data_IF_450477546999
#
_entry.id   IF_450477546999
#
_cell.length_a   1.000
_cell.length_b   1.000
_cell.length_c   1.000
_cell.angle_alpha   90.00
_cell.angle_beta   90.00
_cell.angle_gamma   90.00
#
_symmetry.space_group_name_H-M   'P 1'
#
loop_
_entity.id
_entity.type
_entity.pdbx_description
1 polymer ?
#
# COMPACT_ATOMS: atom_id res chain seq x y z
N UNK A 1 8.87 -3.08 -6.48
CA UNK A 1 7.86 -3.83 -6.62
C UNK A 1 6.59 -3.23 -7.74
N UNK A 2 5.98 -2.09 -7.06
CA UNK A 2 4.83 -1.62 -8.39
C UNK A 2 5.22 -1.55 -9.78
N UNK A 3 6.86 -1.28 -9.95
CA UNK A 3 6.28 -1.20 -11.28
C UNK A 3 6.65 -2.66 -12.48
N UNK A 4 7.00 -3.64 -11.75
CA UNK A 4 6.59 -5.21 -11.67
C UNK A 4 5.25 -5.83 -11.87
N UNK A 5 4.82 -5.44 -10.85
CA UNK A 5 3.16 -5.13 -10.61
C UNK A 5 2.22 -4.53 -11.47
N UNK A 6 2.70 -3.34 -11.79
CA UNK A 6 2.14 -2.28 -13.03
C UNK A 6 2.60 -2.70 -14.06
N UNK A 7 3.57 -2.92 -14.57
CA UNK A 7 3.95 -3.72 -16.23
C UNK A 7 2.70 -5.16 -16.06
N UNK A 8 3.19 -6.16 -15.07
CA UNK A 8 2.46 -7.50 -15.26
C UNK A 8 1.13 -6.97 -15.76
N UNK A 9 0.32 -6.14 -14.68
CA UNK A 9 -0.98 -5.95 -14.47
C UNK A 9 -1.34 -4.97 -16.79
N UNK A 10 -0.63 -4.15 -16.55
CA UNK A 10 -0.93 -3.41 -17.80
C UNK A 10 -0.50 -4.44 -19.31
N UNK A 11 0.59 -5.65 -19.03
CA UNK A 11 0.78 -6.82 -20.19
C UNK A 11 -0.89 -7.46 -20.08
N UNK A 12 -1.27 -8.10 -18.73
CA UNK A 12 -2.19 -8.70 -18.77
C UNK A 12 -3.73 -7.79 -19.74
N UNK A 13 -3.72 -6.67 -19.29
CA UNK A 13 -4.62 -5.67 -19.99
C UNK A 13 -4.38 -5.44 -21.52
N UNK A 14 -3.06 -5.89 -22.54
CA UNK A 14 -2.99 -5.75 -23.41
C UNK A 14 -3.63 -6.56 -24.22
N UNK A 15 -2.98 -7.63 -23.57
CA UNK A 15 -3.63 -9.57 -24.04
C UNK A 15 -4.84 -9.93 -23.95
N UNK A 16 -5.54 -8.86 -22.58
CA UNK A 16 -6.95 -9.13 -22.48
C UNK A 16 -7.99 -8.49 -23.58
N UNK A 17 -7.38 -7.68 -24.16
CA UNK A 17 -8.25 -6.27 -24.69
C UNK A 17 -9.18 -6.54 -26.11
N UNK A 18 -9.80 -7.82 -25.90
CA UNK A 18 -10.86 -7.89 -26.92
C UNK A 18 -11.64 -7.07 -27.85
N UNK A 19 -12.39 -6.78 -28.95
CA UNK A 19 -12.46 -5.89 -29.79
C UNK A 19 -13.47 -4.58 -29.27
N UNK A 20 -12.91 -3.58 -29.19
CA UNK A 20 -13.14 -2.23 -28.27
C UNK A 20 -14.76 -1.62 -28.78
N UNK A 21 -15.25 -2.19 -29.95
CA UNK A 21 -16.61 -1.79 -30.74
C UNK A 21 -17.59 -1.90 -30.20
N UNK A 22 -17.54 -3.27 -29.43
CA UNK A 22 -18.68 -3.86 -28.52
C UNK A 22 -18.80 -3.13 -27.22
N UNK A 23 -17.75 -3.00 -26.87
CA UNK A 23 -17.78 -2.69 -25.35
C UNK A 23 -18.20 -1.13 -25.16
N UNK A 24 -18.26 -0.18 -25.59
CA UNK A 24 -18.03 1.01 -26.04
C UNK A 24 -19.35 1.74 -25.65
N UNK A 25 -20.64 0.69 -25.83
CA UNK A 25 -21.89 0.39 -26.10
C UNK A 25 -22.57 0.25 -25.08
N UNK A 26 -22.23 -0.45 -23.55
CA UNK A 26 -22.62 -1.18 -22.69
C UNK A 26 -21.96 0.17 -21.03
N UNK A 27 -23.00 0.61 -20.65
CA UNK A 27 -22.14 1.61 -19.80
C UNK A 27 -21.76 0.88 -18.60
N UNK A 28 -20.98 1.79 -18.34
CA UNK A 28 -19.39 1.79 -17.25
C UNK A 28 -19.95 0.37 -16.27
N UNK A 29 -19.86 -0.52 -15.79
CA UNK A 29 -19.75 -0.97 -15.05
C UNK A 29 -19.02 -2.46 -14.42
N UNK A 30 -17.58 -2.54 -13.48
CA UNK A 30 -16.88 -3.60 -13.20
C UNK A 30 -17.68 -4.86 -13.60
N UNK A 31 -18.46 -5.12 -13.36
CA UNK A 31 -19.55 -6.24 -13.55
C UNK A 31 -19.66 -6.45 -14.96
N UNK A 32 -19.49 -5.66 -15.93
CA UNK A 32 -19.76 -5.81 -17.81
C UNK A 32 -18.27 -6.33 -18.30
N UNK A 33 -17.16 -6.07 -18.15
CA UNK A 33 -15.77 -6.86 -18.06
C UNK A 33 -16.19 -7.87 -18.08
N UNK A 34 -16.69 -8.60 -17.44
CA UNK A 34 -16.69 -10.02 -16.83
C UNK A 34 -17.63 -10.79 -17.90
N UNK A 35 -18.78 -10.28 -18.57
CA UNK A 35 -19.81 -10.70 -18.90
C UNK A 35 -19.54 -10.82 -20.51
N UNK A 36 -18.49 -9.82 -20.79
CA UNK A 36 -17.72 -9.88 -22.11
C UNK A 36 -16.69 -10.86 -22.68
N UNK A 37 -16.06 -11.06 -21.25
CA UNK A 37 -15.05 -12.13 -21.14
C UNK A 37 -15.72 -14.20 -21.27
N UNK A 38 -16.90 -13.88 -20.65
CA UNK A 38 -17.49 -15.22 -20.85
C UNK A 38 -18.01 -15.34 -22.45
N UNK A 39 -18.00 -14.82 -23.04
CA UNK A 39 -18.10 -14.92 -24.37
C UNK A 39 -16.97 -15.97 -25.25
N UNK A 40 -15.64 -15.33 -25.13
CA UNK A 40 -14.48 -16.37 -25.29
C UNK A 40 -14.01 -17.52 -25.23
N UNK A 41 -14.25 -18.03 -23.84
CA UNK A 41 -14.20 -19.43 -23.68
C UNK A 41 -12.49 -19.60 -22.70
N UNK A 42 -11.86 -17.99 -23.02
CA UNK A 42 -10.48 -18.14 -21.87
C UNK A 42 -10.57 -17.18 -20.89
N UNK A 43 -11.65 -17.45 -19.89
CA UNK A 43 -12.37 -16.91 -18.91
C UNK A 43 -11.36 -17.25 -17.50
N UNK A 44 -10.99 -18.89 -17.81
CA UNK A 44 -10.59 -19.44 -16.77
C UNK A 44 -8.87 -18.57 -16.75
N UNK A 45 -7.84 -18.76 -17.62
CA UNK A 45 -6.95 -18.14 -17.73
C UNK A 45 -6.84 -17.05 -17.09
N UNK A 46 -7.47 -16.13 -17.62
CA UNK A 46 -7.52 -14.72 -17.26
C UNK A 46 -7.85 -14.52 -15.46
N UNK A 47 -8.75 -15.72 -14.93
CA UNK A 47 -9.60 -15.27 -13.66
C UNK A 47 -8.19 -15.62 -12.96
N UNK A 48 -7.20 -17.04 -13.35
CA UNK A 48 -6.51 -17.42 -12.47
C UNK A 48 -5.41 -16.70 -12.69
N UNK A 49 -5.03 -15.69 -13.70
CA UNK A 49 -3.84 -14.62 -13.49
C UNK A 49 -4.14 -13.44 -12.51
N UNK A 50 -5.28 -12.81 -12.32
CA UNK A 50 -5.71 -11.95 -12.03
C UNK A 50 -5.81 -12.35 -10.67
N UNK A 51 -6.54 -13.64 -10.04
CA UNK A 51 -6.19 -14.01 -8.77
C UNK A 51 -4.79 -14.33 -8.12
N UNK A 52 -3.84 -14.21 -8.86
CA UNK A 52 -2.38 -14.68 -8.30
C UNK A 52 -1.86 -13.25 -8.22
N UNK A 53 -1.87 -12.81 -9.17
CA UNK A 53 -1.68 -10.92 -8.62
C UNK A 53 -2.25 -10.71 -7.66
N UNK A 54 -3.42 -10.43 -7.34
CA UNK A 54 -3.89 -9.79 -6.47
C UNK A 54 -3.20 -10.40 -4.93
N UNK A 55 -3.33 -11.52 -4.70
CA UNK A 55 -2.68 -12.32 -3.86
C UNK A 55 -0.93 -11.74 -3.60
N UNK A 56 -0.45 -12.04 -4.53
CA UNK A 56 1.12 -11.61 -4.14
C UNK A 56 1.06 -9.86 -4.35
N UNK A 57 0.09 -9.32 -4.54
CA UNK A 57 0.10 -8.08 -3.81
C UNK A 57 -0.49 -7.64 -2.66
N UNK A 58 -1.30 -8.14 -2.37
CA UNK A 58 -1.70 -8.13 -1.09
C UNK A 58 -0.63 -8.91 -0.07
N UNK A 59 0.18 -9.69 -0.20
CA UNK A 59 1.32 -10.11 0.26
C UNK A 59 2.24 -8.77 0.64
N UNK A 60 2.24 -8.09 -0.02
CA UNK A 60 3.43 -7.28 -0.46
C UNK A 60 3.31 -5.96 0.09
N UNK A 61 2.05 -5.53 0.31
CA UNK A 61 1.54 -4.88 1.13
C UNK A 61 1.50 -5.13 2.57
N UNK A 62 0.87 -6.01 2.96
CA UNK A 62 1.14 -6.28 4.08
C UNK A 62 2.87 -6.29 4.89
N UNK A 63 3.34 -7.07 3.87
CA UNK A 63 4.94 -7.05 3.96
C UNK A 63 5.10 -5.66 4.57
N UNK A 64 5.20 -5.13 3.46
CA UNK A 64 5.72 -3.38 3.97
C UNK A 64 5.19 -2.41 4.90
N UNK A 65 3.74 -2.43 5.41
CA UNK A 65 2.89 -2.01 6.21
C UNK A 65 3.43 -2.40 7.52
N UNK A 66 3.92 -3.74 7.48
CA UNK A 66 3.84 -4.45 8.95
C UNK A 66 5.78 -3.73 9.27
N UNK A 67 6.65 -3.66 8.25
CA UNK A 67 7.71 -2.91 8.68
C UNK A 67 7.70 -1.47 9.15
N UNK A 68 6.69 -0.49 8.62
CA UNK A 68 6.27 0.48 9.17
C UNK A 68 5.62 0.77 10.41
N UNK A 69 4.77 0.10 10.44
CA UNK A 69 4.51 -0.33 12.14
C UNK A 69 5.41 -0.72 13.20
N UNK A 70 6.31 -1.69 12.87
CA UNK A 70 7.56 -1.81 13.46
C UNK A 70 8.36 -0.64 13.51
N UNK A 71 8.36 -0.10 13.07
CA UNK A 71 9.27 1.32 12.88
C UNK A 71 8.30 1.89 14.07
N UNK A 72 7.64 2.43 13.71
CA UNK A 72 6.87 3.02 15.19
C UNK A 72 6.17 2.84 16.55
N UNK A 73 6.20 0.92 16.48
CA UNK A 73 6.52 0.54 18.01
C UNK A 73 7.69 0.75 18.01
N UNK A 74 8.87 0.94 17.96
CA UNK A 74 10.55 1.07 18.37
C UNK A 74 10.23 2.33 18.66
N UNK A 75 9.42 3.23 18.17
CA UNK A 75 9.60 5.33 18.94
C UNK A 75 9.00 5.00 19.69
N UNK A 76 8.26 4.07 20.29
CA UNK A 76 7.35 4.18 21.20
C UNK A 76 5.73 4.67 21.08
N UNK A 77 5.86 4.88 19.76
CA UNK A 77 3.99 5.56 19.34
C UNK A 77 3.35 4.50 19.33
N UNK A 78 2.99 3.74 20.15
CA UNK A 78 1.99 2.58 20.13
C UNK A 78 1.43 2.74 21.08
N UNK A 79 0.28 2.57 21.77
CA UNK A 79 -0.22 2.56 23.02
C UNK A 79 0.30 0.65 23.13
N UNK A 80 0.74 0.29 24.40
CA UNK A 80 1.42 -1.36 24.31
C UNK A 80 2.58 -1.31 23.52
N UNK A 81 3.40 -0.39 23.10
CA UNK A 81 4.71 -0.14 22.63
C UNK A 81 5.06 -1.60 23.07
N UNK A 82 5.26 -1.93 24.54
CA UNK A 82 5.97 -3.16 24.81
C UNK A 82 5.84 -4.68 24.68
N UNK A 83 4.41 -4.86 24.33
CA UNK A 83 4.18 -5.85 23.79
C UNK A 83 4.45 -6.18 21.97
N UNK A 84 4.09 -4.91 21.44
CA UNK A 84 4.37 -5.01 20.13
C UNK A 84 5.99 -5.07 19.70
N UNK A 85 6.57 -4.30 20.07
CA UNK A 85 7.87 -3.75 20.03
C UNK A 85 8.85 -4.90 20.45
N UNK A 86 8.37 -6.08 20.93
CA UNK A 86 9.17 -7.39 21.48
C UNK A 86 9.48 -8.35 20.47
N UNK A 87 10.26 -8.46 18.99
CA UNK A 87 11.17 -9.36 18.32
C UNK A 87 11.30 -10.37 19.35
N UNK A 88 10.96 -11.70 18.53
CA UNK A 88 11.00 -12.81 18.74
C UNK A 88 12.70 -13.40 18.47
N UNK A 89 13.82 -13.45 19.17
CA UNK A 89 15.24 -13.75 18.81
C UNK A 89 15.91 -14.24 18.15
N UNK A 90 14.26 -15.61 17.98
CA UNK A 90 15.03 -16.38 16.40
C UNK A 90 14.44 -16.22 15.28
N UNK A 91 13.44 -15.24 14.76
CA UNK A 91 12.77 -14.88 13.76
C UNK A 91 12.65 -13.24 13.55
N UNK A 92 13.88 -12.93 12.75
CA UNK A 92 13.88 -11.13 12.82
C UNK A 92 12.77 -10.81 12.09
N UNK A 93 11.54 -11.26 12.06
CA UNK A 93 10.13 -11.02 11.68
C UNK A 93 9.24 -10.83 13.19
N UNK A 94 8.09 -9.68 12.89
CA UNK A 94 7.96 -9.28 14.00
C UNK A 94 6.74 -9.15 14.15
N UNK A 95 6.24 -10.88 14.27
CA UNK A 95 5.02 -11.57 14.45
C UNK A 95 4.05 -10.80 15.03
N UNK A 96 4.31 -10.45 16.34
CA UNK A 96 3.38 -9.49 17.28
C UNK A 96 2.36 -8.03 16.18
N UNK A 97 3.28 -7.52 15.54
CA UNK A 97 3.48 -6.31 14.52
C UNK A 97 2.51 -6.78 13.04
N UNK A 98 3.02 -7.88 12.12
CA UNK A 98 2.05 -8.25 11.38
C UNK A 98 0.89 -8.70 11.87
N UNK A 99 0.69 -9.49 13.05
CA UNK A 99 -0.72 -9.63 13.41
C UNK A 99 -1.67 -8.89 13.48
N UNK A 100 -0.99 -7.82 14.25
CA UNK A 100 -1.86 -6.13 14.08
C UNK A 100 -2.06 -5.41 13.06
N UNK A 101 -1.25 -5.60 11.96
CA UNK A 101 -1.35 -4.99 10.35
C UNK A 101 -2.49 -5.81 9.87
N UNK A 102 -2.44 -7.29 9.93
CA UNK A 102 -3.47 -8.21 9.45
C UNK A 102 -4.80 -7.74 9.62
N UNK A 103 -4.97 -7.73 11.20
CA UNK A 103 -6.50 -7.66 11.75
C UNK A 103 -6.70 -6.15 11.43
N UNK A 104 -6.05 -5.28 11.18
CA UNK A 104 -6.51 -4.32 10.80
C UNK A 104 -6.58 -3.66 9.36
N UNK A 105 -6.71 -5.24 8.02
CA UNK A 105 -6.70 -5.14 7.67
C UNK A 105 -7.75 -5.90 6.99
N UNK A 106 -7.83 -6.92 7.73
CA UNK A 106 -9.14 -7.45 7.79
C UNK A 106 -10.43 -6.80 8.19
N UNK A 107 -10.53 -6.20 8.96
CA UNK A 107 -11.54 -5.12 9.95
C UNK A 107 -12.16 -4.16 8.63
N UNK A 108 -10.56 -3.82 8.06
CA UNK A 108 -11.28 -3.09 6.40
C UNK A 108 -11.80 -3.29 5.36
N UNK A 109 -11.16 -4.64 4.99
CA UNK A 109 -11.73 -5.86 4.05
C UNK A 109 -13.32 -5.77 4.42
N UNK A 110 -13.80 -6.30 5.44
CA UNK A 110 -15.01 -6.13 5.96
C UNK A 110 -15.84 -5.16 5.97
N UNK A 111 -15.73 -4.00 5.74
CA UNK A 111 -16.23 -2.70 4.94
C UNK A 111 -16.91 -2.68 3.98
N UNK A 112 -15.77 -3.19 3.25
CA UNK A 112 -16.69 -3.36 1.64
C UNK A 112 -17.69 -4.59 1.45
N UNK A 113 -18.17 -5.53 2.26
CA UNK A 113 -19.27 -6.04 2.15
C UNK A 113 -20.61 -5.14 2.45
N UNK A 114 -20.52 -4.01 2.95
CA UNK A 114 -21.60 -4.13 3.98
C UNK A 114 -22.45 -2.71 3.24
N UNK A 115 -21.55 -1.63 2.68
CA UNK A 115 -22.32 -0.45 1.76
C UNK A 115 -21.74 0.12 0.30
N UNK A 116 -21.38 0.22 -0.47
CA UNK A 116 -20.59 0.91 -1.19
C UNK A 116 -20.22 2.25 -0.88
N UNK A 117 -20.82 2.95 -0.51
CA UNK A 117 -20.23 4.21 -0.11
C UNK A 117 -19.07 4.39 0.69
N UNK A 118 -19.32 3.14 1.76
CA UNK A 118 -18.25 3.48 2.95
C UNK A 118 -16.74 2.99 2.49
N UNK A 119 -16.87 1.78 1.13
CA UNK A 119 -15.68 1.36 0.61
C UNK A 119 -15.06 2.97 -0.34
N UNK A 120 -15.68 3.84 -0.86
CA UNK A 120 -15.45 4.89 -1.47
C UNK A 120 -14.82 5.80 -0.82
N UNK A 121 -15.36 5.85 0.32
CA UNK A 121 -14.65 6.73 1.62
C UNK A 121 -13.29 6.62 2.44
N UNK A 122 -13.39 4.86 2.33
CA UNK A 122 -11.98 4.58 2.89
C UNK A 122 -10.80 4.89 1.98
N UNK A 123 -11.02 4.49 0.49
CA UNK A 123 -10.18 4.71 -0.55
C UNK A 123 -9.71 5.95 -0.06
N UNK A 124 -10.76 7.09 -0.54
CA UNK A 124 -10.73 9.15 -0.49
C UNK A 124 -9.48 8.98 0.76
N UNK A 125 -10.00 8.55 1.70
CA UNK A 125 -8.89 8.56 2.80
C UNK A 125 -7.53 8.36 2.96
N UNK A 126 -7.56 7.00 2.62
CA UNK A 126 -6.03 6.41 2.06
C UNK A 126 -5.26 7.15 1.07
N UNK A 127 -5.47 7.44 0.19
CA UNK A 127 -5.28 8.41 -0.74
C UNK A 127 -4.53 9.68 -0.19
N UNK A 128 -5.67 10.56 0.85
CA UNK A 128 -5.18 11.64 1.28
C UNK A 128 -3.88 11.67 2.01
N UNK A 129 -4.16 10.44 2.82
CA UNK A 129 -3.10 9.91 3.90
C UNK A 129 -1.81 10.06 3.22
N UNK A 130 -1.98 9.31 1.66
CA UNK A 130 -0.52 9.23 1.11
C UNK A 130 -0.18 10.35 1.03
N UNK A 131 -0.75 11.35 0.32
CA UNK A 131 -0.75 12.65 -0.37
C UNK A 131 0.05 13.71 1.08
N UNK A 132 -0.68 13.30 2.33
CA UNK A 132 -0.15 14.16 3.15
C UNK A 132 1.59 13.85 3.87
N UNK A 133 1.56 12.44 4.03
CA UNK A 133 2.90 11.42 4.22
C UNK A 133 3.66 12.13 3.07
N UNK A 134 3.53 11.88 1.79
CA UNK A 134 4.53 13.29 1.25
C UNK A 134 4.79 14.48 1.24
N UNK A 135 3.77 15.58 1.49
CA UNK A 135 3.83 16.69 1.80
C UNK A 135 5.00 16.96 3.23
N UNK A 136 4.53 15.78 4.15
CA UNK A 136 5.41 15.99 5.44
C UNK A 136 7.06 15.84 5.18
N UNK A 137 7.26 14.53 4.25
CA UNK A 137 8.72 14.48 4.16
C UNK A 137 9.72 15.54 3.10
N UNK A 138 8.43 16.47 2.24
CA UNK A 138 9.12 17.13 1.79
C UNK A 138 9.24 18.52 2.64
N UNK A 139 8.57 18.97 3.48
CA UNK A 139 8.33 19.94 4.51
C UNK A 139 9.72 19.75 5.09
N UNK A 140 9.90 18.69 5.82
CA UNK A 140 10.96 18.76 6.43
C UNK A 140 12.68 18.24 5.98
N UNK A 141 12.56 18.36 4.74
CA UNK A 141 13.59 18.59 3.70
C UNK A 141 13.55 20.27 3.14
N UNK A 142 12.75 21.14 2.94
CA UNK A 142 12.90 22.29 3.24
C UNK A 142 13.00 22.95 4.69
N UNK A 143 12.74 22.71 5.60
CA UNK A 143 13.40 23.05 6.99
C UNK A 143 14.90 23.31 6.51
N UNK A 144 15.66 21.38 6.48
CA UNK A 144 16.62 21.61 6.86
C UNK A 144 17.69 21.87 5.63
N UNK A 145 16.79 22.34 4.64
CA UNK A 145 17.51 23.19 3.19
C UNK A 145 17.94 24.85 3.96
N UNK A 146 16.86 25.37 4.41
CA UNK A 146 16.47 26.52 4.66
C UNK A 146 17.59 26.98 6.50
N UNK A 147 17.47 25.76 7.19
CA UNK A 147 18.18 26.10 8.32
C UNK A 147 19.95 25.93 8.06
N UNK A 148 20.25 24.95 6.74
CA UNK A 148 21.69 25.01 6.16
C UNK A 148 21.89 26.18 5.26
N UNK A 149 20.82 26.79 5.13
CA UNK A 149 20.84 28.35 4.25
C UNK A 149 21.63 29.54 5.67
N UNK A 150 21.70 29.21 6.44
CA UNK A 150 21.56 30.33 7.64
C UNK A 150 23.16 29.90 8.31
N UNK A 151 23.79 30.96 8.50
CA UNK A 151 25.22 31.22 7.96
C UNK A 151 25.16 31.04 9.91
N UNK A 152 24.37 30.57 10.73
CA UNK A 152 24.92 30.42 12.23
C UNK A 152 24.40 29.25 12.77
N UNK A 153 24.71 28.47 11.82
CA UNK A 153 24.54 26.69 12.08
C UNK A 153 25.75 25.81 12.11
N UNK A 154 26.41 26.33 11.29
CA UNK A 154 27.75 25.80 10.87
C UNK A 154 28.56 25.21 11.86
N UNK A 155 28.32 25.37 12.68
CA UNK A 155 29.21 25.88 14.08
C UNK A 155 28.49 24.02 15.24
N UNK A 156 27.51 24.03 15.19
CA UNK A 156 26.44 22.49 15.65
C UNK A 156 26.75 21.59 15.36
N UNK A 157 27.25 21.82 13.79
CA UNK A 157 27.34 20.07 13.24
C UNK A 157 28.67 19.59 13.07
N UNK A 158 29.46 20.15 13.88
CA UNK A 158 30.68 19.43 13.90
C UNK A 158 31.00 19.31 15.40
N UNK A 159 30.31 18.83 16.29
CA UNK A 159 30.92 18.03 17.18
C UNK A 159 30.19 16.89 16.66
N UNK A 160 31.60 15.75 16.47
CA UNK A 160 31.51 14.23 16.74
C UNK A 160 31.70 13.72 18.08
N UNK A 161 29.98 13.78 18.79
CA UNK A 161 30.35 12.90 19.72
C UNK A 161 29.14 12.09 19.56
N UNK A 162 29.03 10.19 19.97
CA UNK A 162 30.68 9.55 20.12
C UNK A 162 29.61 8.47 21.03
N UNK A 163 30.14 7.47 20.70
CA UNK A 163 29.99 5.74 21.30
C UNK A 163 29.02 5.18 20.38
#
# INVERSE_FOLDING_TARGET
MGAVTGVTFLLTLCFCIGDITETAVTSTGASDILRLYRQQGCHLHLSSLIAVIVIVAGVNILAEGSRSVFAFARDNGLPFSNVFSKVASKSQVPINTVLLTLTVQLALDGIDFGAITGFETVISISTEGFYLSHAMALFNRLIDTSLAMSPSSRVLIHSPLRC
#
